data_IF_975377361677
#
_entry.id   IF_975377361677
#
_cell.length_a   1.000
_cell.length_b   1.000
_cell.length_c   1.000
_cell.angle_alpha   90.00
_cell.angle_beta   90.00
_cell.angle_gamma   90.00
#
_symmetry.space_group_name_H-M   'P 1'
#
loop_
_entity.id
_entity.type
_entity.pdbx_description
1 polymer ?
#
# COMPACT_ATOMS: atom_id res chain seq x y z
N UNK A 1 82.79 -43.50 -11.57
CA UNK A 1 82.90 -43.88 -10.26
C UNK A 1 82.30 -42.77 -9.50
N UNK A 2 80.98 -42.23 -9.72
CA UNK A 2 80.00 -42.21 -8.79
C UNK A 2 80.64 -41.94 -6.66
N UNK A 3 79.87 -41.23 -6.63
CA UNK A 3 78.94 -40.30 -5.21
C UNK A 3 78.84 -39.18 -5.51
N UNK A 4 77.67 -38.93 -5.24
CA UNK A 4 76.54 -38.92 -4.54
C UNK A 4 76.32 -37.45 -3.40
N UNK A 5 74.97 -37.11 -3.86
CA UNK A 5 74.35 -35.54 -3.38
C UNK A 5 74.05 -36.00 -2.36
N UNK A 6 73.62 -34.85 -1.18
CA UNK A 6 73.49 -35.43 0.03
C UNK A 6 72.84 -33.83 0.13
N UNK A 7 71.75 -33.53 -0.31
CA UNK A 7 71.14 -31.89 0.09
C UNK A 7 70.22 -32.91 1.58
N UNK A 8 70.20 -31.87 2.80
CA UNK A 8 69.70 -32.00 3.96
C UNK A 8 68.95 -31.10 4.02
N UNK A 9 67.71 -31.47 3.78
CA UNK A 9 66.69 -30.62 4.10
C UNK A 9 66.53 -30.22 5.68
N UNK A 10 66.53 -28.63 5.60
CA UNK A 10 66.34 -28.21 6.98
C UNK A 10 65.25 -26.92 6.94
N UNK A 11 64.10 -27.62 7.62
CA UNK A 11 62.73 -26.72 7.90
C UNK A 11 62.78 -25.21 8.21
N UNK A 12 61.96 -24.20 7.42
CA UNK A 12 61.68 -22.90 7.26
C UNK A 12 60.41 -23.04 8.35
N UNK A 13 60.15 -23.22 9.63
CA UNK A 13 59.80 -22.36 11.00
C UNK A 13 60.44 -20.91 10.80
N UNK A 14 58.96 -19.93 10.84
CA UNK A 14 59.65 -18.40 10.56
C UNK A 14 59.47 -18.00 9.19
N UNK A 15 58.35 -18.07 8.41
CA UNK A 15 57.90 -16.81 7.76
C UNK A 15 56.32 -17.14 7.33
N UNK A 16 55.41 -17.09 8.89
CA UNK A 16 53.99 -16.98 8.72
C UNK A 16 53.88 -15.82 9.25
N UNK A 17 53.88 -14.58 9.24
CA UNK A 17 53.34 -13.63 9.13
C UNK A 17 53.41 -12.47 7.95
N UNK A 18 52.37 -12.11 7.40
CA UNK A 18 52.01 -10.75 6.51
C UNK A 18 51.68 -11.18 5.37
N UNK A 19 50.03 -12.06 4.88
CA UNK A 19 49.60 -12.47 4.15
C UNK A 19 48.43 -12.55 4.36
N UNK A 20 47.69 -12.54 5.61
CA UNK A 20 46.35 -12.69 5.73
C UNK A 20 46.29 -10.90 5.22
N UNK A 21 46.32 -10.81 4.04
CA UNK A 21 44.99 -9.61 3.77
C UNK A 21 43.43 -9.92 3.75
N UNK A 22 43.22 -9.64 4.81
CA UNK A 22 42.16 -9.21 5.35
C UNK A 22 41.27 -8.66 3.62
N UNK A 23 40.75 -9.81 2.93
CA UNK A 23 39.59 -9.09 1.83
C UNK A 23 38.54 -9.10 2.87
N UNK A 24 38.45 -7.81 3.93
CA UNK A 24 37.08 -6.99 4.16
C UNK A 24 36.76 -6.41 2.89
N UNK A 25 35.91 -7.54 1.98
CA UNK A 25 34.83 -7.11 1.38
C UNK A 25 33.96 -6.01 2.47
N UNK A 26 34.32 -5.13 2.30
CA UNK A 26 33.34 -4.11 2.46
C UNK A 26 31.53 -4.43 1.69
N UNK A 27 30.78 -4.73 1.88
CA UNK A 27 29.58 -5.32 1.06
C UNK A 27 29.09 -3.57 1.79
N UNK A 28 29.74 -2.49 1.25
CA UNK A 28 28.71 -1.75 0.46
C UNK A 28 27.50 -2.49 0.12
N UNK A 29 26.03 -2.56 0.94
CA UNK A 29 25.13 -3.60 0.66
C UNK A 29 24.65 -1.63 -0.48
N UNK A 30 24.81 -2.53 -1.78
CA UNK A 30 24.32 -2.08 -2.52
C UNK A 30 22.63 -2.00 -2.69
N UNK A 31 22.35 -0.46 -1.97
CA UNK A 31 20.64 -0.80 -1.49
C UNK A 31 20.23 -1.13 -2.94
N UNK A 32 18.83 -1.93 -3.04
CA UNK A 32 18.36 -2.06 -4.17
C UNK A 32 17.13 -0.88 -4.52
N UNK A 33 17.21 -0.09 -3.85
CA UNK A 33 16.48 1.14 -4.29
C UNK A 33 16.54 2.15 -4.87
N UNK A 34 16.00 2.80 -6.21
CA UNK A 34 16.25 3.40 -6.82
C UNK A 34 16.54 5.04 -5.84
N UNK A 35 17.41 5.71 -6.57
CA UNK A 35 17.82 7.33 -5.74
C UNK A 35 16.64 7.39 -5.32
N UNK A 36 17.22 8.29 -4.17
CA UNK A 36 15.92 8.84 -3.10
C UNK A 36 14.95 8.02 -2.71
N UNK A 37 14.94 6.98 -2.29
CA UNK A 37 14.48 5.97 -1.65
C UNK A 37 15.36 5.41 -0.89
N UNK A 38 14.49 5.06 0.66
CA UNK A 38 15.24 4.23 1.60
C UNK A 38 14.68 2.69 1.65
N UNK A 39 15.70 1.98 1.52
CA UNK A 39 15.10 0.44 1.93
C UNK A 39 15.08 0.50 3.34
N UNK A 40 14.08 -0.05 3.64
CA UNK A 40 13.30 -0.39 5.27
C UNK A 40 13.05 -1.64 5.57
N UNK A 41 13.52 -2.78 4.56
CA UNK A 41 13.61 -3.98 4.70
C UNK A 41 13.92 -4.55 3.39
N UNK A 42 14.14 -5.96 3.37
CA UNK A 42 14.15 -6.31 2.44
C UNK A 42 14.06 -6.32 1.03
N UNK A 43 14.17 -5.55 -0.22
CA UNK A 43 13.60 -5.53 -1.40
C UNK A 43 12.19 -3.97 -0.85
N UNK A 44 12.18 -3.56 -0.07
CA UNK A 44 11.08 -2.69 0.61
C UNK A 44 11.88 -1.29 0.66
N UNK A 45 11.11 -0.89 -0.23
CA UNK A 45 11.72 0.71 -0.62
C UNK A 45 10.86 1.39 -0.79
N UNK A 46 11.03 2.86 0.63
CA UNK A 46 9.78 3.87 0.90
C UNK A 46 11.00 5.31 0.88
N UNK A 47 9.76 6.25 0.41
CA UNK A 47 10.44 7.58 0.23
C UNK A 47 9.12 8.68 1.30
N UNK A 48 9.44 9.19 2.02
CA UNK A 48 8.68 9.88 2.76
C UNK A 48 9.08 11.48 2.82
N UNK A 49 8.14 12.08 2.99
CA UNK A 49 7.42 13.48 2.51
C UNK A 49 7.28 14.49 3.48
N UNK A 50 8.06 15.34 4.50
CA UNK A 50 6.90 15.97 5.00
C UNK A 50 5.76 16.93 4.62
N UNK A 51 4.78 16.46 4.96
CA UNK A 51 3.11 16.98 4.01
C UNK A 51 1.96 16.98 4.79
N UNK A 52 1.34 18.24 5.11
CA UNK A 52 -0.26 17.75 5.80
C UNK A 52 -1.06 17.73 4.61
N UNK A 53 -1.71 16.77 5.05
CA UNK A 53 -2.92 16.63 4.54
C UNK A 53 -4.25 15.36 5.13
N UNK A 54 -5.16 14.98 3.99
CA UNK A 54 -6.21 14.29 4.26
C UNK A 54 -6.11 13.16 3.44
N UNK A 55 -6.38 12.26 4.19
CA UNK A 55 -5.71 10.64 3.68
C UNK A 55 -6.34 10.68 2.48
N UNK A 56 -6.25 10.59 1.67
CA UNK A 56 -7.01 10.77 0.42
C UNK A 56 -5.65 11.31 -0.59
N UNK A 57 -5.35 13.03 0.03
CA UNK A 57 -4.30 13.85 -0.61
C UNK A 57 -2.86 13.25 -0.01
N UNK A 58 -2.57 11.97 0.65
CA UNK A 58 -1.85 11.40 1.03
C UNK A 58 -1.61 10.61 0.08
N UNK A 59 -2.44 10.21 -0.70
CA UNK A 59 -2.37 8.80 -1.57
C UNK A 59 -2.16 9.47 -2.90
N UNK A 60 -2.66 10.64 -3.35
CA UNK A 60 -2.59 11.40 -4.18
C UNK A 60 -1.09 11.79 -4.36
N UNK A 61 -0.38 12.52 -2.80
CA UNK A 61 1.19 12.82 -3.17
C UNK A 61 1.98 11.43 -3.61
N UNK A 62 1.37 10.03 -3.20
CA UNK A 62 2.48 9.13 -3.64
C UNK A 62 2.29 8.60 -5.11
N UNK A 63 0.64 8.87 -5.44
CA UNK A 63 0.92 8.81 -6.81
C UNK A 63 1.38 10.16 -7.76
N UNK A 64 1.67 11.09 -7.24
CA UNK A 64 2.02 11.76 -8.30
C UNK A 64 3.64 11.98 -8.12
N UNK A 65 4.37 11.82 -6.71
CA UNK A 65 5.86 11.62 -6.52
C UNK A 65 6.30 10.26 -7.55
N UNK A 66 5.80 9.33 -7.60
CA UNK A 66 5.45 8.17 -8.24
C UNK A 66 5.91 8.28 -9.73
N UNK A 67 4.80 8.99 -10.55
CA UNK A 67 4.81 9.49 -11.81
C UNK A 67 6.09 10.38 -12.37
N UNK A 68 6.19 11.01 -11.24
CA UNK A 68 7.41 12.13 -11.73
C UNK A 68 8.78 11.27 -11.49
N UNK A 69 8.91 9.50 -11.30
CA UNK A 69 10.02 9.12 -10.77
C UNK A 69 9.89 7.59 -12.07
N UNK A 70 8.92 7.56 -12.66
CA UNK A 70 8.75 6.60 -13.33
C UNK A 70 8.63 5.58 -12.88
N UNK A 71 8.00 5.88 -11.35
CA UNK A 71 7.62 4.63 -10.68
C UNK A 71 6.20 4.36 -10.33
N UNK A 72 5.66 3.16 -9.61
CA UNK A 72 4.45 3.11 -9.16
C UNK A 72 4.67 3.06 -7.53
N UNK A 73 4.30 4.48 -6.66
CA UNK A 73 4.23 4.94 -5.59
C UNK A 73 2.83 4.77 -5.07
N UNK A 74 2.92 4.06 -3.50
CA UNK A 74 1.52 4.15 -3.17
C UNK A 74 1.37 4.09 -1.25
N UNK A 75 0.54 4.41 -0.72
CA UNK A 75 0.95 4.59 0.90
C UNK A 75 0.59 3.35 1.37
N UNK A 76 2.09 2.56 1.98
CA UNK A 76 1.62 1.35 2.25
C UNK A 76 1.00 0.39 3.07
N UNK A 77 0.44 -0.31 3.39
CA UNK A 77 -0.54 -1.30 4.18
C UNK A 77 0.13 -1.89 4.61
N UNK A 78 0.83 -3.50 4.10
CA UNK A 78 1.50 -4.26 4.47
C UNK A 78 2.21 -4.02 5.66
N UNK A 79 2.96 -3.09 4.99
CA UNK A 79 4.52 -2.89 5.36
C UNK A 79 4.27 -1.45 6.13
N UNK A 80 3.10 -1.39 6.46
CA UNK A 80 2.79 0.05 7.44
C UNK A 80 3.89 0.13 8.52
N UNK A 81 4.21 -0.70 9.29
CA UNK A 81 4.56 -0.70 10.90
C UNK A 81 6.08 -0.63 10.40
N UNK A 82 6.70 -0.68 8.94
CA UNK A 82 8.23 -0.36 8.96
C UNK A 82 8.68 1.37 8.82
N UNK A 83 7.21 1.82 8.51
CA UNK A 83 7.02 3.72 8.72
C UNK A 83 8.05 4.04 9.84
N UNK A 84 7.67 3.36 10.74
CA UNK A 84 8.09 4.18 12.29
C UNK A 84 9.52 4.39 12.37
N UNK A 85 10.11 3.28 11.79
CA UNK A 85 11.92 3.51 11.43
C UNK A 85 11.73 4.92 10.43
N UNK A 86 11.15 5.53 9.59
CA UNK A 86 11.60 6.66 9.16
C UNK A 86 11.30 8.31 9.50
N UNK A 87 10.05 7.66 10.25
CA UNK A 87 9.09 9.28 10.74
C UNK A 87 9.86 9.66 12.16
N UNK A 88 9.64 10.95 12.68
CA UNK A 88 9.62 11.48 13.83
C UNK A 88 8.34 10.55 15.08
N UNK A 89 8.66 10.13 16.19
CA UNK A 89 8.06 9.49 17.02
C UNK A 89 6.33 10.55 17.13
N UNK A 90 6.72 11.05 17.13
CA UNK A 90 5.49 12.59 17.21
C UNK A 90 4.25 12.76 15.84
N UNK A 91 4.78 11.62 14.59
CA UNK A 91 4.20 11.65 13.22
C UNK A 91 2.81 11.48 13.55
N UNK A 92 1.63 11.40 12.27
CA UNK A 92 0.96 11.34 12.06
C UNK A 92 0.84 10.94 10.47
N UNK A 93 1.01 9.32 10.18
CA UNK A 93 0.33 9.09 8.76
C UNK A 93 -0.10 8.09 8.35
N UNK A 94 -0.98 8.34 7.39
CA UNK A 94 -2.19 7.34 7.16
C UNK A 94 -0.84 5.85 6.62
N UNK A 95 -1.91 5.08 6.34
CA UNK A 95 -1.28 3.72 6.10
C UNK A 95 -2.59 3.63 4.49
N UNK A 96 -2.54 2.67 4.22
CA UNK A 96 -3.26 1.98 2.92
C UNK A 96 -3.81 0.80 3.57
N UNK A 97 -4.14 0.95 4.86
CA UNK A 97 -5.42 -0.25 5.39
C UNK A 97 -6.70 1.00 5.20
N UNK A 98 -7.60 0.01 4.96
CA UNK A 98 -8.98 0.76 5.83
C UNK A 98 -9.92 -0.27 5.25
N UNK A 99 -10.95 0.64 6.09
CA UNK A 99 -12.42 -0.40 6.00
C UNK A 99 -13.75 0.05 5.42
N UNK A 100 -13.30 0.93 4.74
CA UNK A 100 -14.37 1.70 3.75
C UNK A 100 -15.71 0.84 2.84
N UNK A 101 -14.99 -0.22 2.87
CA UNK A 101 -16.14 -1.24 1.80
C UNK A 101 -16.99 -2.28 3.01
N UNK A 102 -16.96 -2.40 4.16
CA UNK A 102 -17.30 -3.27 5.55
C UNK A 102 -18.00 -2.40 5.98
N UNK A 103 -19.10 -2.56 6.52
CA UNK A 103 -19.98 -2.21 7.74
C UNK A 103 -20.85 -2.57 8.82
N UNK A 104 -19.76 -3.89 8.37
CA UNK A 104 -19.62 -4.77 9.89
C UNK A 104 -19.72 -3.65 11.50
N UNK A 105 -20.78 -4.21 12.28
CA UNK A 105 -20.64 -4.20 13.66
C UNK A 105 -19.42 -4.65 14.18
N UNK A 106 -18.61 -5.84 13.93
CA UNK A 106 -17.47 -6.35 14.42
C UNK A 106 -16.12 -5.02 14.09
N UNK A 107 -15.19 -4.08 14.92
CA UNK A 107 -14.68 -3.72 14.57
C UNK A 107 -13.39 -4.16 13.82
N UNK A 108 -13.05 -5.31 14.45
CA UNK A 108 -12.12 -5.96 13.60
C UNK A 108 -12.47 -6.46 12.13
N UNK A 109 -13.28 -6.76 11.49
CA UNK A 109 -13.67 -7.21 10.21
C UNK A 109 -13.60 -5.92 9.44
N UNK A 110 -13.52 -6.47 8.23
CA UNK A 110 -12.94 -5.54 6.81
C UNK A 110 -12.10 -4.83 6.96
N UNK A 111 -10.90 -4.48 7.20
CA UNK A 111 -9.67 -4.16 7.04
C UNK A 111 -9.33 -4.98 5.64
N UNK A 112 -8.56 -4.19 5.14
CA UNK A 112 -7.95 -4.15 3.86
C UNK A 112 -7.14 -3.69 3.51
N UNK A 113 -5.64 -4.41 2.81
CA UNK A 113 -5.04 -3.75 2.69
C UNK A 113 -5.18 -2.89 0.92
N UNK A 114 -4.53 -1.37 1.05
CA UNK A 114 -4.65 -0.50 -0.19
C UNK A 114 -3.54 -1.03 -1.20
N UNK A 115 -2.47 -1.85 -0.72
CA UNK A 115 -1.76 -2.28 -1.50
C UNK A 115 -1.68 -3.17 -3.09
N UNK A 116 -0.97 -2.64 -4.19
CA UNK A 116 -1.04 -3.28 -5.20
C UNK A 116 -1.15 -4.87 -5.16
N UNK A 117 -1.57 -5.28 -6.27
CA UNK A 117 -1.81 -7.04 -6.40
C UNK A 117 -2.50 -7.75 -5.05
N UNK A 118 -3.19 -6.73 -3.94
CA UNK A 118 -4.12 -7.26 -2.79
C UNK A 118 -4.88 -7.05 -3.05
N UNK A 119 -6.27 -6.91 -3.78
CA UNK A 119 -7.30 -6.46 -4.05
C UNK A 119 -8.31 -7.66 -3.83
N UNK A 120 -7.69 -9.00 -3.79
CA UNK A 120 -8.76 -10.47 -3.12
C UNK A 120 -8.45 -10.36 -2.03
N UNK A 121 -7.42 -9.90 -1.21
CA UNK A 121 -7.22 -10.61 0.18
C UNK A 121 -8.51 -10.00 0.67
N UNK A 122 -8.77 -10.89 1.69
CA UNK A 122 -9.81 -10.64 2.77
C UNK A 122 -9.09 -10.87 4.30
N UNK A 123 -9.33 -9.97 4.75
CA UNK A 123 -8.73 -10.34 6.45
C UNK A 123 -9.89 -10.85 7.29
N UNK A 124 -9.63 -11.41 8.06
CA UNK A 124 -11.02 -11.88 8.68
C UNK A 124 -10.69 -10.73 10.21
N UNK A 125 -12.10 -10.97 10.92
CA UNK A 125 -11.37 -10.53 12.43
C UNK A 125 -10.84 -11.24 13.46
N UNK A 126 -10.43 -12.36 13.00
CA UNK A 126 -9.46 -13.14 14.09
C UNK A 126 -7.92 -13.19 13.43
N UNK A 127 -8.11 -12.92 11.83
CA UNK A 127 -6.59 -12.63 11.48
C UNK A 127 -5.86 -11.40 12.08
N UNK A 128 -4.72 -11.76 12.76
CA UNK A 128 -3.48 -11.15 14.00
C UNK A 128 -2.34 -10.09 13.09
N UNK A 129 -2.38 -10.41 11.35
CA UNK A 129 -1.40 -9.52 10.37
C UNK A 129 -1.72 -8.47 10.60
N UNK A 130 -2.96 -7.62 10.90
CA UNK A 130 -2.61 -6.17 11.32
C UNK A 130 -2.40 -6.26 12.95
N UNK A 131 -1.18 -5.42 13.04
CA UNK A 131 -0.31 -4.92 13.99
C UNK A 131 -0.92 -3.64 15.28
N UNK A 132 -2.26 -4.08 15.48
CA UNK A 132 -3.46 -3.04 15.82
C UNK A 132 -2.39 -2.75 17.05
N UNK A 133 -2.97 -1.36 17.56
CA UNK A 133 -2.51 -0.96 19.52
C UNK A 133 -3.63 -1.87 20.06
N UNK A 134 -2.83 -1.76 21.53
CA UNK A 134 -3.68 -2.62 22.54
C UNK A 134 -5.33 -2.08 22.44
N UNK A 135 -6.03 -2.79 22.16
CA UNK A 135 -7.55 -1.81 22.33
C UNK A 135 -8.16 -1.31 20.59
N UNK A 136 -7.52 -1.04 20.01
CA UNK A 136 -7.58 -1.33 18.95
C UNK A 136 -7.98 -2.60 17.88
N UNK A 137 -8.80 -2.12 16.78
CA UNK A 137 -9.54 -1.17 16.29
C UNK A 137 -10.76 -0.80 17.44
N UNK A 138 -11.02 0.68 17.68
CA UNK A 138 -12.03 0.60 18.61
C UNK A 138 -13.53 1.53 18.19
N UNK A 139 -13.29 1.99 16.86
CA UNK A 139 -14.59 3.35 16.41
C UNK A 139 -15.20 2.56 15.69
N UNK A 140 -16.43 2.31 15.87
CA UNK A 140 -17.36 1.78 15.17
C UNK A 140 -17.74 2.63 13.42
N UNK A 141 -16.98 3.61 13.71
CA UNK A 141 -17.16 4.36 12.25
C UNK A 141 -15.76 4.64 11.65
N UNK A 142 -14.50 4.50 12.32
CA UNK A 142 -13.56 3.85 12.00
C UNK A 142 -13.69 3.71 10.44
N UNK A 143 -12.86 4.50 9.86
CA UNK A 143 -12.70 3.51 7.76
C UNK A 143 -11.17 3.41 7.38
N UNK A 144 -10.16 4.14 7.98
CA UNK A 144 -8.73 4.43 7.60
C UNK A 144 -8.25 3.72 8.86
N UNK A 145 -6.81 3.07 8.75
CA UNK A 145 -5.57 2.92 10.00
C UNK A 145 -4.72 4.48 9.32
N UNK A 146 -4.62 4.53 10.47
CA UNK A 146 -2.93 5.12 10.51
C UNK A 146 -1.84 5.52 11.61
N UNK A 147 -0.46 5.89 11.61
CA UNK A 147 0.48 5.52 12.82
C UNK A 147 0.24 7.12 13.37
N UNK A 148 -0.24 7.09 14.62
CA UNK A 148 -0.46 7.79 15.45
C UNK A 148 0.49 8.05 16.96
N UNK A 149 1.78 8.21 16.96
CA UNK A 149 2.78 8.04 18.39
C UNK A 149 3.59 6.68 18.15
N UNK A 150 3.63 6.69 17.09
CA UNK A 150 4.42 5.59 16.39
C UNK A 150 3.45 4.05 16.04
N UNK A 151 2.20 4.05 16.76
CA UNK A 151 1.23 2.95 16.97
C UNK A 151 -0.12 2.61 15.77
N UNK A 152 -0.48 1.71 15.87
CA UNK A 152 -1.90 1.64 14.54
C UNK A 152 -2.73 1.51 15.09
N UNK A 153 -3.79 2.77 14.88
CA UNK A 153 -5.47 3.05 14.96
C UNK A 153 -5.91 2.60 14.16
N UNK A 154 -7.36 3.05 14.33
CA UNK A 154 -7.99 2.96 13.68
C UNK A 154 -8.65 4.62 14.30
N UNK A 155 -9.17 5.06 13.06
CA UNK A 155 -9.53 6.96 12.91
C UNK A 155 -10.80 6.71 12.14
N UNK A 156 -11.51 7.66 11.72
CA UNK A 156 -12.74 8.70 10.93
C UNK A 156 -11.31 9.10 9.80
N UNK A 157 -12.47 9.24 8.45
CA UNK A 157 -11.55 9.65 7.53
C UNK A 157 -10.85 11.19 7.32
N UNK A 158 -12.03 11.83 8.28
CA UNK A 158 -12.00 13.39 8.36
C UNK A 158 -10.93 13.84 9.49
N UNK A 159 -10.69 12.64 10.68
CA UNK A 159 -10.44 13.26 12.26
C UNK A 159 -9.13 14.41 12.22
N UNK A 160 -8.10 13.89 11.62
CA UNK A 160 -6.63 14.11 11.12
C UNK A 160 -6.15 14.59 9.95
N UNK A 161 -5.46 15.20 10.09
CA UNK A 161 -4.41 15.47 8.81
C UNK A 161 -3.08 14.67 8.79
N UNK A 162 -2.54 14.36 8.28
CA UNK A 162 -0.49 13.83 8.48
C UNK A 162 0.38 14.81 8.64
N UNK A 163 1.10 14.91 8.95
CA UNK A 163 2.27 15.22 9.33
C UNK A 163 3.40 15.09 8.25
N UNK A 164 3.59 14.03 7.87
CA UNK A 164 4.14 12.94 6.98
C UNK A 164 3.42 12.39 5.72
N UNK A 165 3.63 11.79 4.97
CA UNK A 165 3.22 10.92 3.71
C UNK A 165 4.66 10.26 3.83
N UNK A 166 4.50 8.75 3.40
CA UNK A 166 5.15 7.63 3.47
C UNK A 166 4.34 7.03 2.12
N UNK A 167 5.47 6.75 1.18
CA UNK A 167 5.05 5.61 0.08
C UNK A 167 6.04 4.83 0.11
N UNK A 168 5.58 3.85 -0.60
CA UNK A 168 6.47 2.19 -1.13
C UNK A 168 6.27 2.35 -2.68
N UNK A 169 7.53 1.69 -2.50
CA UNK A 169 7.80 1.11 -4.06
C UNK A 169 7.26 -0.14 -4.88
N UNK A 170 6.08 0.29 -5.29
CA UNK A 170 5.56 -1.26 -5.73
C UNK A 170 6.12 -1.84 -6.48
N UNK A 171 6.42 -3.57 -6.28
CA UNK A 171 7.27 -4.46 -6.92
C UNK A 171 6.47 -5.34 -8.08
N UNK A 172 5.14 -5.19 -7.78
CA UNK A 172 3.72 -5.82 -8.64
C UNK A 172 3.79 -5.19 -9.62
N UNK A 173 3.86 -6.19 -11.09
CA UNK A 173 3.61 -5.93 -12.29
C UNK A 173 2.41 -6.94 -12.47
N UNK A 174 1.39 -5.51 -13.35
CA UNK A 174 0.49 -6.24 -14.12
C UNK A 174 0.56 -6.83 -15.37
N UNK A 175 0.51 -8.06 -14.93
CA UNK A 175 0.90 -9.17 -15.83
C UNK A 175 -0.36 -9.34 -16.59
N UNK A 176 -0.91 -9.21 -18.11
CA UNK A 176 -1.61 -9.44 -18.31
C UNK A 176 -2.49 -8.96 -19.76
N UNK A 177 -2.78 -9.10 -20.79
CA UNK A 177 -3.24 -8.53 -21.81
C UNK A 177 -5.24 -8.48 -21.69
N UNK A 178 -5.44 -8.74 -20.61
CA UNK A 178 -7.20 -8.61 -20.31
C UNK A 178 -7.42 -8.87 -18.74
N UNK A 179 -7.79 -7.47 -18.12
CA UNK A 179 -7.73 -7.24 -16.91
C UNK A 179 -9.55 -7.11 -16.39
N UNK A 180 -10.22 -8.63 -15.96
CA UNK A 180 -11.31 -8.67 -15.46
C UNK A 180 -12.03 -7.92 -14.59
N UNK A 181 -12.72 -7.03 -14.49
CA UNK A 181 -13.58 -6.41 -13.70
C UNK A 181 -14.51 -7.43 -13.27
N UNK A 182 -14.67 -7.44 -11.51
CA UNK A 182 -15.81 -8.21 -11.00
C UNK A 182 -16.88 -7.70 -10.29
N UNK A 183 -18.36 -7.66 -10.63
CA UNK A 183 -19.83 -7.43 -10.26
C UNK A 183 -19.31 -7.44 -8.52
N UNK A 184 -19.41 -6.39 -7.42
CA UNK A 184 -19.38 -6.57 -5.72
C UNK A 184 -18.24 -7.90 -5.36
N UNK A 185 -17.03 -7.45 -5.69
CA UNK A 185 -15.80 -7.93 -5.55
C UNK A 185 -15.34 -7.16 -4.52
N UNK A 186 -14.46 -7.99 -3.19
CA UNK A 186 -15.02 -9.19 -2.73
C UNK A 186 -15.85 -9.23 -2.37
N UNK A 187 -16.64 -8.72 -2.12
CA UNK A 187 -18.05 -8.92 -1.02
C UNK A 187 -19.27 -8.60 -1.60
N UNK A 188 -20.58 -9.14 -1.48
CA UNK A 188 -21.48 -9.24 -1.87
C UNK A 188 -22.14 -7.83 -1.18
N UNK A 189 -22.67 -6.77 -1.91
CA UNK A 189 -23.01 -5.27 -1.26
C UNK A 189 -24.28 -4.90 -2.17
N UNK A 190 -25.02 -5.33 -0.80
CA UNK A 190 -26.16 -4.90 -1.06
C UNK A 190 -26.82 -3.44 -0.87
N UNK A 191 -25.98 -2.70 0.22
CA UNK A 191 -26.00 -1.08 -0.23
C UNK A 191 -24.54 -0.52 -0.52
N UNK A 192 -24.88 0.33 -1.61
CA UNK A 192 -23.15 0.45 -2.02
C UNK A 192 -23.07 2.11 -1.22
N UNK A 193 -23.38 2.30 -0.54
CA UNK A 193 -23.72 3.70 0.17
C UNK A 193 -22.79 3.77 1.23
N UNK A 194 -22.40 4.33 2.44
CA UNK A 194 -21.96 4.73 3.88
C UNK A 194 -23.95 5.06 4.19
N UNK A 195 -23.29 4.49 5.53
CA UNK A 195 -24.87 4.64 6.28
C UNK A 195 -24.78 6.06 6.94
N UNK A 196 -23.07 6.67 7.10
CA UNK A 196 -23.16 7.94 7.96
C UNK A 196 -22.46 8.58 6.80
N UNK A 197 -21.93 10.30 7.26
CA UNK A 197 -21.21 11.36 6.65
C UNK A 197 -19.62 11.30 7.01
N UNK A 198 -19.36 10.62 8.36
CA UNK A 198 -17.63 10.53 8.37
C UNK A 198 -16.93 9.78 7.76
N UNK A 199 -17.23 9.53 6.22
CA UNK A 199 -16.41 8.71 5.49
C UNK A 199 -17.22 9.08 4.21
N UNK A 200 -16.31 9.37 3.12
CA UNK A 200 -16.34 9.64 1.69
C UNK A 200 -15.46 8.76 0.68
N UNK A 201 -14.86 8.22 0.98
CA UNK A 201 -13.33 7.14 0.27
C UNK A 201 -12.86 8.55 -0.51
N UNK A 202 -12.05 7.80 -1.34
CA UNK A 202 -11.25 8.97 -2.45
C UNK A 202 -11.93 8.75 -3.79
N UNK A 203 -12.62 8.99 -4.44
CA UNK A 203 -13.79 9.01 -5.57
C UNK A 203 -13.29 10.27 -6.65
N UNK A 204 -13.03 9.97 -7.92
CA UNK A 204 -13.21 10.56 -9.11
C UNK A 204 -14.18 10.42 -10.06
N UNK A 205 -15.49 11.39 -10.41
CA UNK A 205 -16.68 11.15 -10.88
C UNK A 205 -16.41 11.59 -12.29
N UNK A 206 -16.87 10.86 -13.28
CA UNK A 206 -16.97 11.08 -14.92
C UNK A 206 -17.88 10.59 -15.10
N UNK A 207 -18.86 11.24 -16.27
CA UNK A 207 -19.57 10.99 -16.89
C UNK A 207 -19.30 10.30 -18.25
N UNK A 208 -20.16 8.60 -18.26
CA UNK A 208 -19.49 8.11 -19.26
C UNK A 208 -21.23 7.04 -19.69
N UNK A 209 -21.44 6.53 -21.30
CA UNK A 209 -22.48 6.14 -21.46
C UNK A 209 -22.81 4.78 -21.38
N UNK A 210 -21.17 4.02 -21.02
CA UNK A 210 -21.66 2.27 -20.71
C UNK A 210 -21.09 2.25 -19.70
N UNK A 211 -21.27 1.07 -18.81
CA UNK A 211 -20.15 0.09 -18.04
C UNK A 211 -18.78 0.50 -18.22
N UNK A 212 -18.78 -0.35 -19.88
CA UNK A 212 -17.13 -0.61 -20.71
C UNK A 212 -16.49 1.02 -20.50
N UNK A 213 -17.16 1.59 -21.04
CA UNK A 213 -16.37 3.31 -21.36
C UNK A 213 -16.00 3.15 -19.98
N UNK A 214 -16.44 3.32 -18.21
CA UNK A 214 -15.95 3.14 -17.10
C UNK A 214 -15.42 2.25 -16.50
N UNK A 215 -15.31 0.99 -17.16
CA UNK A 215 -14.40 0.00 -17.08
C UNK A 215 -12.76 0.73 -17.65
N UNK A 216 -13.16 0.90 -18.70
CA UNK A 216 -11.71 1.50 -19.24
C UNK A 216 -11.26 2.46 -18.67
N UNK A 217 -11.90 3.62 -18.19
CA UNK A 217 -11.36 4.52 -17.15
C UNK A 217 -10.94 4.39 -15.94
N UNK A 218 -11.40 3.17 -14.99
CA UNK A 218 -10.49 2.71 -14.37
C UNK A 218 -9.36 2.24 -14.42
N UNK A 219 -9.39 1.25 -15.58
CA UNK A 219 -8.27 0.23 -16.42
C UNK A 219 -7.07 0.99 -16.38
N UNK A 220 -7.36 2.19 -17.17
CA UNK A 220 -6.58 3.39 -17.74
C UNK A 220 -5.70 4.65 -15.96
N UNK A 221 -6.36 4.26 -14.96
CA UNK A 221 -6.10 5.12 -14.05
C UNK A 221 -4.97 3.97 -12.87
N UNK A 222 -4.08 3.25 -12.97
CA UNK A 222 -3.29 2.19 -12.27
C UNK A 222 -3.83 1.94 -10.99
N UNK A 223 -4.28 3.27 -10.44
CA UNK A 223 -4.71 3.49 -8.81
C UNK A 223 -5.78 3.08 -8.69
N UNK A 224 -6.54 3.00 -9.41
CA UNK A 224 -8.46 2.93 -9.71
C UNK A 224 -8.54 1.59 -9.38
N UNK A 225 -9.08 1.11 -8.08
CA UNK A 225 -9.39 -0.14 -7.34
C UNK A 225 -10.30 -0.84 -7.96
N UNK A 226 -11.85 0.24 -7.63
CA UNK A 226 -13.15 -0.45 -8.48
C UNK A 226 -14.01 1.12 -8.91
N UNK A 227 -14.99 0.67 -9.66
CA UNK A 227 -15.74 1.81 -9.83
C UNK A 227 -17.30 1.24 -9.62
N UNK A 228 -18.09 2.19 -9.69
CA UNK A 228 -19.56 2.17 -9.63
C UNK A 228 -20.17 3.08 -11.10
N UNK A 229 -21.32 2.40 -11.50
CA UNK A 229 -21.66 2.68 -12.43
C UNK A 229 -23.28 3.04 -12.25
N UNK A 230 -23.58 3.99 -12.56
CA UNK A 230 -25.26 4.79 -12.72
C UNK A 230 -25.83 4.47 -13.85
N UNK A 231 -26.61 3.63 -14.16
CA UNK A 231 -27.11 3.58 -15.64
C UNK A 231 -28.27 4.63 -16.15
N UNK A 232 -28.98 5.62 -14.91
CA UNK A 232 -30.09 5.94 -15.48
C UNK A 232 -29.43 7.23 -15.72
N UNK A 233 -28.40 8.04 -15.35
CA UNK A 233 -27.96 9.42 -15.28
C UNK A 233 -26.13 9.43 -16.10
N UNK A 234 -26.00 8.20 -16.40
CA UNK A 234 -24.52 7.75 -17.49
C UNK A 234 -23.48 8.01 -16.28
N UNK A 235 -23.52 8.09 -15.05
CA UNK A 235 -22.29 8.35 -14.23
C UNK A 235 -21.16 7.27 -13.49
N UNK A 236 -20.28 8.06 -13.70
CA UNK A 236 -19.16 7.09 -13.41
C UNK A 236 -18.58 7.41 -12.24
N UNK A 237 -18.47 6.86 -10.92
CA UNK A 237 -17.73 6.68 -9.83
C UNK A 237 -16.18 6.05 -9.68
N UNK A 238 -15.04 6.85 -10.41
CA UNK A 238 -13.76 5.61 -9.79
C UNK A 238 -13.49 5.83 -8.27
N UNK A 239 -13.39 4.15 -7.68
CA UNK A 239 -12.38 4.03 -6.02
C UNK A 239 -11.17 4.40 -6.51
N UNK A 240 -10.56 5.33 -5.85
CA UNK A 240 -8.94 5.45 -6.34
C UNK A 240 -8.26 4.75 -4.70
N UNK A 241 -7.22 3.83 -5.10
CA UNK A 241 -6.42 3.96 -4.02
C UNK A 241 -6.96 2.56 -2.98
N UNK A 242 -7.99 2.87 -2.75
CA UNK A 242 -8.41 1.76 -1.75
C UNK A 242 -10.14 1.78 -2.15
N UNK A 243 -10.69 0.16 -1.87
CA UNK A 243 -12.21 -0.02 -2.48
C UNK A 243 -12.89 0.81 -0.94
N UNK A 244 -13.96 1.31 -1.83
CA UNK A 244 -14.72 2.21 -0.75
C UNK A 244 -16.13 1.99 -1.23
N UNK A 245 -17.28 2.16 -0.50
CA UNK A 245 -18.53 2.34 -0.40
C UNK A 245 -18.45 4.21 -0.97
N UNK A 246 -19.82 4.06 -2.05
CA UNK A 246 -20.27 5.66 -2.15
C UNK A 246 -20.27 5.91 -0.96
N UNK A 247 -20.19 7.50 -0.90
CA UNK A 247 -20.49 9.07 0.06
C UNK A 247 -22.04 8.72 0.28
N UNK A 248 -22.70 8.58 1.41
CA UNK A 248 -24.14 8.75 1.44
C UNK A 248 -24.94 10.00 0.37
N UNK A 249 -24.17 10.95 0.11
CA UNK A 249 -24.84 11.99 -0.35
C UNK A 249 -25.37 11.44 -1.98
N UNK A 250 -24.79 10.52 -2.79
CA UNK A 250 -25.00 9.71 -3.74
C UNK A 250 -25.94 9.01 -3.89
N UNK A 251 -26.50 8.10 -2.95
CA UNK A 251 -27.86 7.71 -2.89
C UNK A 251 -29.20 8.60 -3.45
N UNK A 252 -29.14 9.86 -3.30
CA UNK A 252 -29.72 10.78 -3.64
C UNK A 252 -29.69 10.91 -5.14
N UNK A 253 -29.30 10.62 -6.03
CA UNK A 253 -29.01 10.60 -7.33
C UNK A 253 -29.88 9.47 -7.86
N UNK A 254 -30.42 9.97 -9.09
CA UNK A 254 -31.78 8.61 -9.38
C UNK A 254 -31.20 6.99 -10.38
N UNK A 255 -31.40 6.26 -9.99
CA UNK A 255 -31.23 5.08 -10.66
C UNK A 255 -30.12 4.47 -9.88
N UNK A 256 -29.62 2.78 -10.47
CA UNK A 256 -28.98 1.85 -9.63
C UNK A 256 -27.57 2.12 -9.72
N UNK A 257 -27.24 1.94 -8.52
CA UNK A 257 -25.74 1.86 -8.33
C UNK A 257 -25.11 0.50 -8.60
N UNK A 258 -24.70 -0.05 -10.21
CA UNK A 258 -23.23 -1.47 -9.40
C UNK A 258 -22.15 -0.84 -9.75
N UNK A 259 -21.74 -1.98 -8.48
CA UNK A 259 -19.96 -1.77 -8.53
C UNK A 259 -19.50 -2.95 -9.17
N UNK A 260 -18.05 -2.61 -9.44
CA UNK A 260 -17.51 -3.39 -10.21
C UNK A 260 -16.06 -3.49 -9.69
N UNK A 261 -15.40 -4.53 -8.90
CA UNK A 261 -13.84 -4.62 -8.33
C UNK A 261 -13.13 -5.24 -9.28
N UNK A 262 -11.42 -4.39 -8.97
CA UNK A 262 -10.19 -4.75 -9.84
C UNK A 262 -9.65 -5.69 -8.94
N UNK A 263 -9.57 -7.13 -9.53
CA UNK A 263 -9.16 -7.84 -9.16
C UNK A 263 -7.73 -7.70 -8.34
N UNK A 264 -6.74 -7.33 -9.21
CA UNK A 264 -5.47 -6.81 -9.21
C UNK A 264 -4.99 -5.90 -8.77
N UNK A 265 -5.57 -4.88 -8.34
CA UNK A 265 -5.65 -3.71 -7.62
C UNK A 265 -4.49 -2.74 -8.97
#
# INVERSE_FOLDING_TARGET
>A
MNLQLKIRIMSPKILVICFIKLSIWKTLGNSSCPSNLTEVGPGICMLVIKHTGSYCKAHELCETEGQARGLRLFVPGRNAHLITALVPPVSIVFTGISAFLNQSINYRDGWRYGDPGWSSHIISATDASIPWYSGEPNEFQASIALLYWQTLCDDRQFARNSTHVVCEMSNYQLNGSMEPFKQNMPYSISIPFFAHNHSVGCFILTNETTIIQCALRCKLRIVCRSFYFNTAVGLCALSLYVDSLLPQNMSTIPGTWTRFGRPNG
#
